data_IF_833458746048
#
_entry.id   IF_833458746048
#
_cell.length_a   1.000
_cell.length_b   1.000
_cell.length_c   1.000
_cell.angle_alpha   90.00
_cell.angle_beta   90.00
_cell.angle_gamma   90.00
#
_symmetry.space_group_name_H-M   'P 1'
#
loop_
_entity.id
_entity.type
_entity.pdbx_description
1 polymer ?
#
# COMPACT_ATOMS: atom_id res chain seq x y z
N UNK A 1 4.52 -5.94 -8.07
CA UNK A 1 4.38 -5.89 -9.59
C UNK A 1 3.79 -4.37 -9.95
N UNK A 2 4.53 -3.89 -10.93
CA UNK A 2 4.69 -3.11 -11.58
C UNK A 2 4.43 -2.59 -13.13
N UNK A 3 3.48 -1.57 -13.43
CA UNK A 3 3.81 -0.95 -15.04
C UNK A 3 4.61 -0.85 -15.20
N UNK A 4 5.97 -1.14 -16.03
CA UNK A 4 6.46 -0.29 -16.72
C UNK A 4 7.00 -0.83 -18.69
N UNK A 5 6.68 0.51 -19.05
CA UNK A 5 6.50 0.48 -20.61
C UNK A 5 5.56 -0.68 -21.51
N UNK A 6 4.40 -0.43 -20.58
CA UNK A 6 3.31 -1.39 -20.87
C UNK A 6 3.51 -2.55 -20.19
N UNK A 7 4.70 -3.07 -19.69
CA UNK A 7 5.32 -4.71 -19.54
C UNK A 7 4.77 -4.88 -17.55
N UNK A 8 4.30 -5.37 -17.64
CA UNK A 8 3.92 -5.73 -15.86
C UNK A 8 5.03 -6.65 -15.77
N UNK A 9 5.98 -5.82 -14.91
CA UNK A 9 7.14 -6.62 -13.83
C UNK A 9 6.69 -7.16 -12.62
N UNK A 10 7.08 -8.28 -11.97
CA UNK A 10 6.96 -8.84 -10.75
C UNK A 10 8.67 -8.35 -10.55
N UNK A 11 7.93 -7.74 -9.01
CA UNK A 11 8.88 -6.84 -7.82
C UNK A 11 9.19 -8.39 -7.14
N UNK A 12 10.48 -8.36 -6.21
CA UNK A 12 10.66 -8.92 -5.38
C UNK A 12 9.92 -9.27 -4.46
N UNK A 13 9.40 -10.29 -3.57
CA UNK A 13 8.90 -10.24 -2.29
C UNK A 13 9.86 -9.85 -0.97
N UNK A 14 9.04 -9.04 -0.31
CA UNK A 14 10.13 -8.13 0.49
C UNK A 14 9.52 -8.56 2.42
N UNK A 15 10.40 -8.70 2.76
CA UNK A 15 10.01 -9.17 4.22
C UNK A 15 9.77 -10.55 4.47
N UNK A 16 9.53 -10.90 6.04
CA UNK A 16 9.61 -12.40 6.21
C UNK A 16 8.36 -13.56 5.72
N UNK A 17 7.99 -14.51 5.03
CA UNK A 17 6.78 -15.42 4.83
C UNK A 17 6.26 -16.40 6.02
N UNK A 18 4.96 -15.83 6.69
CA UNK A 18 4.77 -16.52 7.62
C UNK A 18 3.99 -17.54 7.03
N UNK A 19 3.11 -18.47 8.04
CA UNK A 19 2.37 -19.34 7.54
C UNK A 19 0.76 -19.16 7.16
N UNK A 20 0.73 -17.58 7.29
CA UNK A 20 -0.59 -16.82 7.11
C UNK A 20 -0.65 -16.88 5.49
N UNK A 21 -2.01 -16.75 5.40
CA UNK A 21 -2.16 -16.64 3.53
C UNK A 21 -1.87 -15.49 3.07
N UNK A 22 -0.91 -14.86 1.93
CA UNK A 22 -0.73 -14.03 1.21
C UNK A 22 -2.19 -13.29 0.78
N UNK A 23 -2.23 -11.93 1.29
CA UNK A 23 -3.69 -11.24 1.07
C UNK A 23 -2.97 -10.55 -0.18
N UNK A 24 -4.38 -10.62 -1.82
CA UNK A 24 -4.09 -9.57 -2.78
C UNK A 24 -4.72 -8.45 -2.67
N UNK A 25 -4.47 -7.31 -3.35
CA UNK A 25 -4.50 -6.21 -3.49
C UNK A 25 -5.38 -5.63 -4.96
N UNK A 26 -5.86 -5.79 -5.72
CA UNK A 26 -5.98 -6.32 -7.33
C UNK A 26 -6.76 -4.32 -7.25
N UNK A 27 -5.44 -3.82 -8.71
CA UNK A 27 -6.29 -2.38 -9.44
C UNK A 27 -6.33 -3.04 -10.55
N UNK A 28 -7.69 -2.62 -10.91
CA UNK A 28 -7.74 -2.20 -12.74
C UNK A 28 -7.65 -1.30 -13.33
N UNK A 29 -5.95 -1.27 -13.46
CA UNK A 29 -5.57 0.11 -14.06
C UNK A 29 -5.53 0.05 -15.17
N UNK A 30 -6.41 1.36 -16.11
CA UNK A 30 -6.02 2.50 -15.63
C UNK A 30 -7.66 2.85 -15.11
N UNK A 31 -8.48 1.88 -14.92
CA UNK A 31 -9.76 2.69 -14.23
C UNK A 31 -9.93 2.52 -12.99
N UNK A 32 -8.81 2.11 -12.16
CA UNK A 32 -8.60 2.02 -10.60
C UNK A 32 -7.32 2.76 -10.59
N UNK A 33 -7.06 3.27 -9.55
CA UNK A 33 -5.43 3.78 -9.28
C UNK A 33 -6.02 3.71 -7.19
N UNK A 34 -4.78 3.57 -6.90
CA UNK A 34 -4.23 3.76 -5.60
C UNK A 34 -3.95 5.70 -5.20
N UNK A 35 -4.62 5.89 -3.96
CA UNK A 35 -5.34 7.34 -4.12
C UNK A 35 -4.30 7.55 -2.33
N UNK A 36 -4.82 6.88 -1.74
CA UNK A 36 -3.54 6.62 -0.28
C UNK A 36 -3.49 5.42 0.31
N UNK A 37 -2.52 5.34 1.26
CA UNK A 37 -2.53 3.84 2.31
C UNK A 37 -2.77 4.94 3.90
N UNK A 38 -3.63 4.31 4.37
CA UNK A 38 -3.60 3.96 5.97
C UNK A 38 -2.82 3.47 6.09
N UNK A 39 -2.62 3.64 7.97
CA UNK A 39 -1.38 2.53 8.88
C UNK A 39 -1.39 2.71 9.95
N UNK A 40 -1.28 1.53 10.69
CA UNK A 40 -1.04 2.12 12.46
C UNK A 40 0.18 1.18 12.79
N UNK A 41 0.99 1.70 13.54
CA UNK A 41 1.92 1.25 13.95
C UNK A 41 2.15 0.70 16.06
N UNK A 42 2.87 0.07 16.23
CA UNK A 42 3.25 0.11 17.41
C UNK A 42 4.13 0.64 18.25
N UNK A 43 4.36 2.07 19.28
CA UNK A 43 4.70 3.06 19.94
C UNK A 43 6.01 2.68 20.38
N UNK A 44 6.02 1.14 20.96
CA UNK A 44 6.87 0.81 21.04
C UNK A 44 7.88 -0.24 20.70
N UNK A 45 7.49 -0.62 18.94
CA UNK A 45 8.68 -1.37 18.50
C UNK A 45 8.38 -0.79 17.48
N UNK A 46 7.83 0.44 16.83
CA UNK A 46 7.71 1.04 15.83
C UNK A 46 7.57 -0.01 14.82
N UNK A 47 6.60 -1.33 14.66
CA UNK A 47 6.48 -2.19 13.62
C UNK A 47 5.45 -1.50 13.06
N UNK A 48 4.95 -1.86 11.86
CA UNK A 48 3.55 -1.09 11.37
C UNK A 48 2.81 -2.41 11.60
N UNK A 49 1.84 -2.43 12.20
CA UNK A 49 0.70 -3.14 12.29
C UNK A 49 -0.95 -3.44 11.49
N UNK A 50 -0.93 -2.47 10.80
CA UNK A 50 -1.64 -2.50 9.95
C UNK A 50 -1.67 -1.57 8.58
N UNK A 51 -2.03 -2.11 7.35
CA UNK A 51 -2.03 -0.71 6.63
C UNK A 51 -3.78 -1.26 6.00
N UNK A 52 -3.51 -0.18 5.13
CA UNK A 52 -5.19 0.04 5.00
C UNK A 52 -5.02 1.13 3.41
N UNK A 53 -5.06 -0.08 1.78
CA UNK A 53 -5.19 0.72 0.70
C UNK A 53 -6.47 1.49 0.27
N UNK A 54 -6.54 2.56 -0.14
CA UNK A 54 -7.83 3.23 -0.63
C UNK A 54 -7.39 3.37 -2.01
N UNK A 55 -8.35 3.08 -3.22
CA UNK A 55 -8.55 2.93 -4.39
C UNK A 55 -9.74 3.97 -4.76
N UNK A 56 -9.98 4.73 -5.81
CA UNK A 56 -10.38 5.24 -6.68
C UNK A 56 -10.79 4.65 -7.86
N UNK A 57 -12.03 4.43 -8.20
CA UNK A 57 -12.28 3.69 -9.47
C UNK A 57 -13.09 5.08 -10.04
N UNK A 58 -13.01 5.11 -11.59
CA UNK A 58 -13.72 6.23 -12.47
C UNK A 58 -15.25 5.72 -12.03
N UNK A 59 -15.21 4.37 -11.97
CA UNK A 59 -17.24 3.90 -11.58
C UNK A 59 -17.09 4.15 -10.49
N UNK A 60 -17.30 5.01 -9.54
CA UNK A 60 -17.91 5.84 -8.38
C UNK A 60 -17.98 4.52 -6.96
N UNK A 61 -16.95 3.45 -7.01
CA UNK A 61 -16.24 2.57 -5.93
C UNK A 61 -14.83 3.01 -5.39
N UNK A 62 -15.43 3.32 -4.14
CA UNK A 62 -14.81 3.20 -2.93
C UNK A 62 -14.16 1.73 -2.58
N UNK A 63 -13.56 1.25 -2.54
CA UNK A 63 -13.01 -0.16 -1.99
C UNK A 63 -11.94 -0.10 -1.45
N UNK A 64 -12.14 -0.32 0.39
CA UNK A 64 -10.85 -0.41 0.70
C UNK A 64 -10.85 -1.15 1.80
N UNK A 65 -9.74 -2.16 1.94
CA UNK A 65 -9.19 -3.28 2.85
C UNK A 65 -8.37 -3.05 4.16
N UNK A 66 -8.70 -3.36 5.35
CA UNK A 66 -7.42 -2.89 6.21
C UNK A 66 -6.44 -4.98 6.22
N UNK A 67 -5.56 -4.46 6.18
CA UNK A 67 -4.35 -5.93 6.22
C UNK A 67 -4.13 -5.72 7.62
N UNK A 68 -3.85 -6.48 8.93
CA UNK A 68 -3.46 -6.44 10.26
C UNK A 68 -4.34 -5.59 11.52
N UNK A 69 -3.55 -5.84 12.34
CA UNK A 69 -4.58 -5.02 13.31
C UNK A 69 -4.47 -3.71 13.93
N UNK A 70 -5.10 -2.51 14.10
CA UNK A 70 -5.40 -1.49 14.89
C UNK A 70 -4.63 -0.78 16.07
N UNK A 71 -3.65 -0.49 15.64
CA UNK A 71 -3.58 0.24 17.05
C UNK A 71 -3.44 1.46 17.15
N UNK A 72 -3.20 2.42 18.57
CA UNK A 72 -3.83 3.81 18.58
C UNK A 72 -2.98 4.13 17.62
N UNK A 73 -2.09 4.18 17.23
CA UNK A 73 -1.09 5.38 16.38
C UNK A 73 -1.34 5.08 15.14
N UNK A 74 -1.29 6.11 14.94
CA UNK A 74 -1.71 5.58 12.74
C UNK A 74 -0.88 6.88 11.69
N UNK A 75 -0.93 6.39 10.73
CA UNK A 75 -0.55 7.48 9.78
C UNK A 75 -1.72 7.24 8.47
N UNK A 76 -1.43 8.21 7.84
CA UNK A 76 -1.42 8.55 6.55
C UNK A 76 -0.89 9.08 5.74
N UNK A 77 -0.46 8.18 4.19
CA UNK A 77 0.41 9.08 3.15
C UNK A 77 -0.66 8.80 1.99
N UNK A 78 -0.73 9.77 1.58
CA UNK A 78 -1.55 10.78 0.55
C UNK A 78 -0.83 12.08 -0.08
N UNK A 79 -1.53 12.21 -1.32
CA UNK A 79 -0.94 13.42 -2.25
C UNK A 79 -2.15 13.92 -2.71
N UNK A 80 -2.81 15.50 -2.74
CA UNK A 80 -3.74 15.83 -3.42
C UNK A 80 -3.37 15.95 -5.35
N UNK A 81 -4.61 15.23 -5.54
CA UNK A 81 -4.00 15.52 -6.77
C UNK A 81 -3.17 14.66 -7.88
N UNK A 82 -2.48 13.50 -7.01
CA UNK A 82 -1.66 12.74 -7.66
C UNK A 82 -2.35 11.16 -7.27
N UNK A 83 -1.74 10.07 -8.04
CA UNK A 83 -1.77 8.70 -7.70
C UNK A 83 -0.68 8.00 -7.06
N UNK A 84 -0.50 7.06 -6.67
CA UNK A 84 0.81 6.28 -6.01
C UNK A 84 0.93 4.99 -7.09
N UNK A 85 2.24 4.86 -7.27
CA UNK A 85 2.80 4.14 -8.87
C UNK A 85 3.81 3.18 -8.10
N UNK A 86 4.46 3.69 -6.75
CA UNK A 86 5.01 2.56 -6.01
C UNK A 86 5.34 2.65 -4.57
N UNK A 87 5.94 1.65 -4.07
CA UNK A 87 6.16 1.91 -2.34
C UNK A 87 7.76 1.94 -2.42
N UNK A 88 8.45 2.42 -1.51
CA UNK A 88 10.22 2.30 -0.86
C UNK A 88 9.62 1.75 0.65
N UNK A 89 10.68 1.52 1.44
CA UNK A 89 10.95 0.97 2.95
C UNK A 89 12.01 0.46 3.61
N UNK A 90 11.66 -0.03 4.82
CA UNK A 90 12.50 -0.79 5.14
C UNK A 90 12.15 -1.96 5.95
N UNK A 91 12.26 -3.18 6.07
CA UNK A 91 11.65 -4.49 6.59
C UNK A 91 13.34 -5.42 6.90
N UNK A 92 12.86 -6.26 7.86
CA UNK A 92 13.70 -7.25 8.40
C UNK A 92 13.04 -8.39 8.43
N UNK A 93 12.66 -8.89 10.06
CA UNK A 93 11.45 -9.59 10.12
C UNK A 93 9.90 -9.32 10.03
N UNK A 94 9.92 -7.59 10.30
CA UNK A 94 8.53 -7.20 10.42
C UNK A 94 9.03 -5.84 9.46
N UNK A 95 7.85 -5.24 9.26
CA UNK A 95 7.82 -3.84 8.50
C UNK A 95 7.50 -2.68 9.25
N UNK A 96 8.96 -1.64 9.36
CA UNK A 96 9.41 -0.78 9.94
C UNK A 96 8.92 0.16 8.99
N UNK A 97 9.31 0.49 8.07
CA UNK A 97 9.46 1.87 7.20
C UNK A 97 8.30 1.63 6.34
N UNK A 98 7.61 2.35 5.76
CA UNK A 98 6.70 2.67 4.59
C UNK A 98 6.86 4.13 4.19
N UNK A 99 7.18 4.46 2.65
CA UNK A 99 6.91 5.67 1.91
C UNK A 99 6.11 5.28 0.88
N UNK A 100 5.97 6.45 -0.06
CA UNK A 100 4.92 6.05 -1.45
C UNK A 100 5.51 6.93 -2.70
N UNK A 101 5.58 6.71 -3.53
CA UNK A 101 5.96 7.39 -4.91
C UNK A 101 4.94 7.85 -5.28
N UNK A 102 4.50 8.82 -6.27
CA UNK A 102 3.25 9.43 -6.50
C UNK A 102 3.85 9.99 -7.82
N UNK A 103 2.66 9.85 -9.31
CA UNK A 103 2.51 10.70 -9.94
C UNK A 103 1.29 11.50 -9.85
N UNK A 104 1.18 12.79 -10.89
CA UNK A 104 0.08 13.23 -10.73
C UNK A 104 -1.53 12.42 -11.97
N UNK A 105 -2.22 13.03 -11.35
CA UNK A 105 -3.41 12.31 -12.16
C UNK A 105 -4.01 13.19 -12.92
N UNK A 106 -4.16 12.95 -14.28
CA UNK A 106 -4.42 13.49 -15.43
C UNK A 106 -5.49 14.23 -15.33
#
# INVERSE_FOLDING_TARGET
>A
MYVQNDSVIFGDDHGSKTLSDVQEFTLNDPAEYLTSVEGAYDDKSGVITMLRQQKRATTSNKNSRAFGFSTTSTFTLHKDGHKIVGFHGKSSYMLHQIGVHVLPIP
#
